data_IF_827267372157
#
_entry.id   IF_827267372157
#
_cell.length_a   1.000
_cell.length_b   1.000
_cell.length_c   1.000
_cell.angle_alpha   90.00
_cell.angle_beta   90.00
_cell.angle_gamma   90.00
#
_symmetry.space_group_name_H-M   'P 1'
#
loop_
_entity.id
_entity.type
_entity.pdbx_description
1 polymer ?
#
# COMPACT_ATOMS: atom_id res chain seq x y z
N UNK A 1 8.60 -58.88 5.48
CA UNK A 1 10.01 -58.43 5.29
C UNK A 1 9.81 -57.04 5.80
N UNK A 2 9.68 -57.05 6.91
CA UNK A 2 9.77 -55.78 8.39
C UNK A 2 10.17 -54.73 7.96
N UNK A 3 9.12 -53.63 8.05
CA UNK A 3 9.31 -52.61 8.30
C UNK A 3 10.35 -52.06 9.27
N UNK A 4 11.06 -50.77 9.16
CA UNK A 4 11.72 -50.12 10.26
C UNK A 4 11.15 -48.72 10.04
N UNK A 5 11.10 -47.85 11.48
CA UNK A 5 10.66 -46.93 11.60
C UNK A 5 11.55 -45.78 11.43
N UNK A 6 12.06 -44.58 10.85
CA UNK A 6 12.91 -43.76 11.14
C UNK A 6 12.57 -42.77 12.31
N UNK A 7 13.41 -42.45 13.15
CA UNK A 7 13.73 -42.11 14.36
C UNK A 7 14.16 -40.55 14.15
N UNK A 8 13.00 -39.46 14.40
CA UNK A 8 13.51 -37.99 13.86
C UNK A 8 14.28 -37.97 15.39
N UNK A 9 15.20 -37.72 15.84
CA UNK A 9 15.87 -36.91 17.04
C UNK A 9 15.90 -35.54 16.57
N UNK A 10 14.78 -34.77 17.63
CA UNK A 10 15.48 -33.67 17.72
C UNK A 10 16.25 -32.79 17.97
N UNK A 11 16.93 -32.36 17.58
CA UNK A 11 18.29 -31.21 18.29
C UNK A 11 18.13 -30.28 18.79
N UNK A 12 17.90 -30.89 20.46
CA UNK A 12 17.46 -29.24 21.32
C UNK A 12 18.62 -28.38 21.27
N UNK A 13 19.57 -27.49 20.76
CA UNK A 13 20.16 -26.53 20.48
C UNK A 13 20.58 -25.89 21.81
N UNK A 14 21.33 -26.21 22.93
CA UNK A 14 21.63 -25.54 24.06
C UNK A 14 22.36 -24.38 23.76
N UNK A 15 21.70 -23.16 24.22
CA UNK A 15 22.99 -21.48 23.74
C UNK A 15 23.33 -21.61 25.26
N UNK A 16 25.13 -21.71 25.02
CA UNK A 16 25.86 -21.67 26.17
C UNK A 16 25.95 -20.07 26.12
N UNK A 17 25.61 -20.07 27.47
CA UNK A 17 25.85 -18.84 27.98
C UNK A 17 27.54 -18.60 27.90
N UNK A 18 28.36 -17.85 27.16
CA UNK A 18 29.15 -17.11 27.37
C UNK A 18 29.31 -15.99 28.65
N UNK A 19 30.78 -16.64 29.43
CA UNK A 19 30.64 -16.06 30.61
C UNK A 19 30.85 -14.29 30.58
N UNK A 20 29.75 -13.68 31.24
CA UNK A 20 30.52 -12.07 31.28
C UNK A 20 31.44 -12.03 31.83
N UNK A 21 32.01 -10.97 31.21
CA UNK A 21 33.20 -10.56 31.90
C UNK A 21 33.22 -9.63 33.57
N UNK A 22 34.49 -9.71 34.36
CA UNK A 22 33.51 -9.24 35.96
C UNK A 22 33.32 -7.92 35.95
N UNK A 23 32.68 -7.35 36.19
CA UNK A 23 31.97 -6.28 36.77
C UNK A 23 32.89 -5.51 37.26
N UNK A 24 33.83 -4.53 36.76
CA UNK A 24 34.45 -3.61 37.07
C UNK A 24 33.63 -2.41 37.72
N UNK A 25 33.55 -2.39 38.44
CA UNK A 25 33.28 -1.12 39.57
C UNK A 25 32.80 0.26 38.95
N UNK A 26 30.98 -0.17 38.76
CA UNK A 26 30.33 0.86 38.01
C UNK A 26 30.37 2.10 39.10
N UNK A 27 31.00 3.05 38.28
CA UNK A 27 30.71 4.58 39.16
C UNK A 27 29.02 4.64 39.68
N UNK A 28 28.43 4.68 40.61
CA UNK A 28 27.25 5.65 40.82
C UNK A 28 26.62 6.24 39.75
N UNK A 29 25.67 5.87 38.87
CA UNK A 29 25.12 7.03 37.89
C UNK A 29 24.32 7.72 38.62
N UNK A 30 23.82 8.60 38.26
CA UNK A 30 22.46 9.32 39.23
C UNK A 30 21.28 8.08 38.86
N UNK A 31 20.78 8.19 40.30
CA UNK A 31 19.47 6.97 40.05
C UNK A 31 18.62 8.35 38.97
N UNK A 32 18.88 9.92 38.51
CA UNK A 32 17.85 10.30 37.66
C UNK A 32 18.57 10.06 36.13
N UNK A 33 19.09 9.75 36.33
CA UNK A 33 19.43 8.92 34.46
C UNK A 33 19.31 7.88 33.97
N UNK A 34 18.62 7.14 35.18
CA UNK A 34 18.05 5.52 35.19
C UNK A 34 16.46 5.82 34.83
N UNK A 35 15.63 6.89 35.33
CA UNK A 35 14.80 7.20 34.94
C UNK A 35 14.46 8.45 34.19
N UNK A 36 15.39 8.53 33.53
CA UNK A 36 15.35 9.41 32.31
C UNK A 36 15.84 8.36 30.71
N UNK A 37 16.27 7.49 31.16
CA UNK A 37 16.15 6.17 30.39
C UNK A 37 14.87 5.57 29.78
N UNK A 38 14.16 5.19 31.30
CA UNK A 38 12.82 4.22 31.61
C UNK A 38 11.62 5.51 30.65
N UNK A 39 12.11 6.96 30.79
CA UNK A 39 10.87 7.57 30.90
C UNK A 39 10.50 7.88 28.94
N UNK A 40 12.14 7.87 28.27
CA UNK A 40 12.28 7.71 27.00
C UNK A 40 11.60 6.74 26.19
N UNK A 41 11.61 5.47 26.81
CA UNK A 41 11.42 4.31 26.36
C UNK A 41 9.97 4.36 26.42
N UNK A 42 9.45 4.96 27.01
CA UNK A 42 7.94 5.02 27.34
C UNK A 42 6.86 6.02 26.30
N UNK A 43 7.91 6.85 25.31
CA UNK A 43 7.53 7.58 24.64
C UNK A 43 7.54 7.36 23.11
N UNK A 44 7.24 5.95 23.14
CA UNK A 44 7.00 5.77 21.75
C UNK A 44 5.77 6.11 21.22
N UNK A 45 5.63 7.24 19.93
CA UNK A 45 4.34 7.47 19.82
C UNK A 45 3.57 6.66 19.17
N UNK A 46 2.27 6.19 19.69
CA UNK A 46 1.85 5.24 19.92
C UNK A 46 1.05 4.87 18.11
N UNK A 47 1.02 3.80 17.68
CA UNK A 47 0.49 3.78 15.79
C UNK A 47 -0.33 4.24 15.88
N UNK A 48 -0.41 5.43 14.73
CA UNK A 48 -1.43 6.22 14.61
C UNK A 48 -2.68 4.84 13.10
N UNK A 49 -4.08 4.54 13.56
CA UNK A 49 -4.39 3.63 12.90
C UNK A 49 -5.74 4.74 12.15
N UNK A 50 -6.15 4.47 11.20
CA UNK A 50 -6.79 5.15 10.33
C UNK A 50 -8.05 3.89 9.29
N UNK A 51 -8.85 3.74 10.08
CA UNK A 51 -9.79 2.79 9.18
C UNK A 51 -10.50 3.19 8.44
N UNK A 52 -10.83 2.50 7.52
CA UNK A 52 -12.10 2.65 6.07
C UNK A 52 -12.60 1.59 5.79
N UNK A 53 -13.77 1.92 4.90
CA UNK A 53 -14.75 0.95 4.11
C UNK A 53 -14.72 1.65 2.93
N UNK A 54 -15.15 1.02 1.91
CA UNK A 54 -15.80 1.02 0.56
C UNK A 54 -16.72 0.69 0.21
N UNK A 55 -17.51 1.34 -1.01
CA UNK A 55 -18.58 0.96 -1.62
C UNK A 55 -18.05 0.87 -3.00
N UNK A 56 -18.17 0.04 -3.56
CA UNK A 56 -17.98 0.21 -5.03
C UNK A 56 -18.95 -0.44 -6.27
N UNK A 57 -18.73 0.39 -6.93
CA UNK A 57 -20.08 0.38 -7.96
C UNK A 57 -19.36 0.43 -9.79
N UNK A 58 -19.32 -0.17 -10.59
CA UNK A 58 -19.20 -0.64 -11.60
C UNK A 58 -19.59 -0.01 -12.59
N UNK A 59 -21.04 0.07 -12.16
CA UNK A 59 -22.28 0.37 -12.93
C UNK A 59 -23.02 -0.06 -13.75
N UNK A 60 -22.40 -1.81 -13.36
CA UNK A 60 -23.09 -3.17 -14.23
C UNK A 60 -23.88 -3.79 -13.51
N UNK A 61 -24.73 -2.98 -12.28
CA UNK A 61 -25.53 -3.54 -11.52
C UNK A 61 -24.89 -4.34 -10.12
N UNK A 62 -23.42 -4.64 -10.29
CA UNK A 62 -23.01 -5.53 -9.02
C UNK A 62 -22.52 -4.66 -8.17
N UNK A 63 -22.55 -4.85 -6.75
CA UNK A 63 -21.86 -4.19 -5.99
C UNK A 63 -20.60 -4.85 -4.96
N UNK A 64 -19.60 -4.16 -5.08
CA UNK A 64 -18.49 -4.66 -4.29
C UNK A 64 -18.41 -4.02 -2.90
N UNK A 65 -17.61 -4.66 -2.14
CA UNK A 65 -17.21 -3.44 -0.85
C UNK A 65 -15.60 -3.63 -0.92
N UNK A 66 -14.96 -2.91 -0.53
CA UNK A 66 -13.81 -3.03 0.61
C UNK A 66 -13.62 -2.19 2.19
N UNK A 67 -12.46 -3.29 2.31
CA UNK A 67 -12.27 -2.27 4.09
C UNK A 67 -10.59 -2.52 4.31
N UNK A 68 -10.40 -1.32 4.99
CA UNK A 68 -9.18 -1.63 5.13
C UNK A 68 -8.63 -0.58 6.26
N UNK A 69 -6.96 -0.56 6.99
CA UNK A 69 -6.64 0.02 7.70
C UNK A 69 -5.36 0.73 6.88
N UNK A 70 -5.07 1.58 7.58
CA UNK A 70 -3.84 2.56 7.15
C UNK A 70 -2.69 2.56 8.81
N UNK A 71 -2.06 2.17 8.82
CA UNK A 71 -1.06 2.01 10.04
C UNK A 71 0.13 2.84 10.11
N UNK A 72 0.64 4.52 10.47
CA UNK A 72 1.78 4.78 10.80
C UNK A 72 2.82 4.52 12.09
N UNK A 73 3.78 4.07 11.72
CA UNK A 73 4.57 3.58 12.97
C UNK A 73 6.17 3.80 12.33
N UNK A 74 6.90 4.05 13.02
CA UNK A 74 8.55 4.56 13.02
C UNK A 74 8.82 4.67 11.61
N UNK A 75 8.34 5.68 10.75
CA UNK A 75 8.55 5.93 9.59
C UNK A 75 7.74 5.31 8.41
N UNK A 76 7.18 4.39 8.67
CA UNK A 76 6.96 3.60 7.59
C UNK A 76 5.38 3.59 7.61
N UNK A 77 4.23 3.25 6.64
CA UNK A 77 3.24 3.74 6.13
C UNK A 77 2.93 1.91 5.96
N UNK A 78 2.02 0.87 6.50
CA UNK A 78 1.33 0.19 6.02
C UNK A 78 -0.28 0.22 5.51
N UNK A 79 -0.23 -0.08 4.67
CA UNK A 79 -1.89 -0.14 4.27
C UNK A 79 -2.17 -1.40 3.91
N UNK A 80 -3.00 -2.07 4.87
CA UNK A 80 -3.66 -3.32 4.21
C UNK A 80 -5.28 -2.77 3.95
N UNK A 81 -5.78 -3.80 2.50
CA UNK A 81 -7.06 -3.82 2.03
C UNK A 81 -7.57 -4.99 1.75
N UNK A 82 -9.04 -5.38 1.75
CA UNK A 82 -9.95 -6.50 1.61
C UNK A 82 -10.80 -6.00 0.24
N UNK A 83 -11.13 -7.01 -0.50
CA UNK A 83 -12.27 -6.44 -1.46
C UNK A 83 -13.24 -7.59 -1.61
N UNK A 84 -14.36 -7.29 -0.81
CA UNK A 84 -15.28 -8.32 -0.88
C UNK A 84 -16.47 -8.48 -2.58
N UNK A 85 -17.12 -9.74 -2.18
CA UNK A 85 -17.81 -9.38 -2.93
C UNK A 85 -19.86 -9.61 -2.43
N UNK A 86 -20.65 -9.57 -3.07
CA UNK A 86 -22.05 -8.97 -2.14
C UNK A 86 -22.34 -10.23 -1.30
N UNK A 87 -21.62 -11.58 -1.35
CA UNK A 87 -21.87 -12.74 -0.15
C UNK A 87 -20.86 -12.41 0.85
N UNK A 88 -19.96 -11.59 0.59
CA UNK A 88 -18.63 -11.58 1.64
C UNK A 88 -17.76 -12.26 1.71
N UNK A 89 -17.59 -13.00 0.32
CA UNK A 89 -16.21 -13.57 0.16
C UNK A 89 -14.88 -12.77 -0.44
N UNK A 90 -13.70 -12.84 0.09
CA UNK A 90 -12.62 -11.96 -0.52
C UNK A 90 -12.47 -12.41 -1.43
N UNK A 91 -12.60 -11.27 -2.57
CA UNK A 91 -11.91 -11.15 -3.92
C UNK A 91 -10.57 -10.96 -4.27
N UNK A 92 -9.88 -9.97 -3.24
CA UNK A 92 -8.86 -9.67 -3.09
C UNK A 92 -8.22 -9.06 -1.67
N UNK A 93 -6.93 -9.13 -1.80
CA UNK A 93 -6.16 -8.96 -0.68
C UNK A 93 -4.80 -8.31 -1.04
N UNK A 94 -4.90 -7.29 -0.68
CA UNK A 94 -3.81 -6.04 -0.32
C UNK A 94 -3.24 -5.71 0.41
N UNK A 95 -1.86 -5.83 0.77
CA UNK A 95 -0.77 -5.13 1.67
C UNK A 95 0.19 -4.71 0.82
N UNK A 96 0.28 -3.10 1.54
CA UNK A 96 1.52 -2.16 0.90
C UNK A 96 2.12 -1.47 1.96
N UNK A 97 3.53 -1.77 1.69
CA UNK A 97 4.67 -1.26 2.65
C UNK A 97 4.85 0.06 2.31
N UNK A 98 5.67 1.28 2.78
CA UNK A 98 6.17 2.17 1.85
C UNK A 98 6.77 3.03 3.00
N UNK A 99 7.82 3.85 2.81
CA UNK A 99 8.46 4.86 3.81
C UNK A 99 7.51 5.76 3.72
N UNK A 100 7.39 6.57 4.69
CA UNK A 100 6.78 7.87 4.96
C UNK A 100 7.02 8.85 5.01
N UNK A 101 8.23 9.76 4.45
CA UNK A 101 8.94 10.73 3.87
C UNK A 101 8.87 11.00 2.79
N UNK A 102 9.37 9.51 2.25
CA UNK A 102 9.72 9.43 0.71
C UNK A 102 8.35 8.93 -0.39
N UNK A 103 7.63 8.05 0.28
CA UNK A 103 6.90 7.36 -0.40
C UNK A 103 7.27 6.13 -0.79
N UNK A 104 8.40 6.04 -0.67
CA UNK A 104 9.38 5.06 -1.40
C UNK A 104 8.72 3.55 -0.71
N UNK A 105 8.21 2.80 -1.98
CA UNK A 105 7.70 1.53 -1.61
C UNK A 105 8.83 0.45 -1.56
N UNK A 106 8.58 -0.01 -0.22
CA UNK A 106 9.26 -1.28 0.69
C UNK A 106 8.49 -2.38 0.18
N UNK A 107 7.77 -2.69 -0.26
CA UNK A 107 7.23 -4.04 -0.17
C UNK A 107 5.36 -3.63 -0.54
N UNK A 108 4.99 -4.85 -1.85
CA UNK A 108 3.29 -4.74 -2.39
C UNK A 108 3.86 -6.36 -2.48
N UNK A 109 2.33 -6.73 -1.82
CA UNK A 109 1.79 -8.32 -1.88
C UNK A 109 0.21 -7.61 -2.38
N UNK A 110 -0.06 -8.44 -3.78
CA UNK A 110 -1.89 -8.03 -4.15
C UNK A 110 -1.96 -9.68 -4.73
N UNK A 111 -2.82 -10.17 -3.57
CA UNK A 111 -3.64 -11.30 -4.09
C UNK A 111 -5.01 -11.28 -4.46
N UNK A 112 -5.52 -12.19 -5.84
CA UNK A 112 -7.00 -12.44 -5.92
C UNK A 112 -7.14 -13.91 -6.36
N UNK A 113 -7.83 -14.54 -5.08
CA UNK A 113 -7.63 -15.83 -4.68
C UNK A 113 -8.51 -16.39 -5.77
N UNK A 114 -9.63 -16.04 -6.28
CA UNK A 114 -10.26 -16.64 -7.56
C UNK A 114 -10.03 -17.27 -9.00
N UNK A 115 -8.82 -16.15 -9.19
CA UNK A 115 -7.91 -16.65 -10.46
C UNK A 115 -6.90 -16.91 -9.79
N UNK A 116 -6.01 -16.90 -8.61
CA UNK A 116 -4.64 -17.07 -8.40
C UNK A 116 -3.88 -15.97 -9.16
N UNK A 117 -4.40 -14.93 -9.61
CA UNK A 117 -3.36 -13.66 -10.01
C UNK A 117 -2.84 -13.18 -8.50
N UNK A 118 -1.55 -12.76 -9.02
CA UNK A 118 -0.57 -12.40 -7.64
C UNK A 118 0.45 -10.96 -8.09
N UNK A 119 0.85 -9.98 -7.60
CA UNK A 119 1.41 -8.95 -8.36
C UNK A 119 2.29 -8.85 -6.43
N UNK A 120 3.54 -8.77 -6.76
CA UNK A 120 4.36 -8.81 -6.14
C UNK A 120 5.24 -7.39 -6.37
N UNK A 121 5.70 -6.59 -5.16
CA UNK A 121 6.84 -5.42 -5.56
C UNK A 121 7.97 -5.96 -4.19
N UNK A 122 8.86 -5.82 -4.21
CA UNK A 122 10.03 -5.88 -3.20
C UNK A 122 11.16 -5.29 -3.96
N UNK A 123 11.52 -3.94 -2.61
CA UNK A 123 12.64 -3.50 -2.81
C UNK A 123 13.76 -3.78 -2.37
N UNK A 124 15.32 -3.86 -3.34
CA UNK A 124 16.36 -4.55 -2.90
C UNK A 124 17.20 -3.35 -3.16
N UNK A 125 17.96 -2.45 -2.47
CA UNK A 125 18.66 -1.51 -2.61
C UNK A 125 18.30 -0.17 -3.19
N UNK A 126 18.86 0.27 -4.62
CA UNK A 126 18.55 1.12 -5.36
C UNK A 126 17.10 0.37 -6.34
N UNK A 127 16.77 -0.79 -5.94
CA UNK A 127 16.06 -1.41 -7.67
C UNK A 127 14.85 -1.75 -6.70
N UNK A 128 13.47 -2.65 -7.69
CA UNK A 128 12.35 -2.96 -7.23
C UNK A 128 12.18 -4.38 -7.91
N UNK A 129 12.07 -5.32 -7.25
CA UNK A 129 12.25 -6.50 -8.33
C UNK A 129 10.58 -6.65 -7.90
N UNK A 130 9.47 -6.66 -9.24
CA UNK A 130 8.71 -6.81 -9.11
C UNK A 130 8.40 -8.20 -10.13
N UNK A 131 7.33 -9.06 -9.45
CA UNK A 131 6.83 -10.21 -9.88
C UNK A 131 5.47 -10.29 -10.22
N UNK A 132 4.89 -10.72 -10.97
CA UNK A 132 3.92 -10.82 -12.02
C UNK A 132 3.09 -12.38 -12.21
N UNK A 133 1.90 -13.10 -11.48
CA UNK A 133 1.37 -14.17 -12.41
C UNK A 133 0.02 -13.58 -12.42
N UNK A 134 -0.68 -13.98 -13.94
CA UNK A 134 -2.13 -13.51 -13.91
C UNK A 134 -3.10 -14.60 -13.24
N UNK A 135 -2.77 -15.71 -13.48
CA UNK A 135 -3.43 -16.67 -13.35
C UNK A 135 -3.36 -18.15 -12.37
N UNK A 136 -3.85 -19.10 -11.78
CA UNK A 136 -2.73 -20.35 -11.08
C UNK A 136 -1.93 -20.95 -11.95
N UNK A 137 -2.44 -21.23 -13.44
CA UNK A 137 -1.85 -22.12 -14.32
C UNK A 137 -0.49 -21.70 -15.23
N UNK A 138 -0.41 -20.20 -14.62
CA UNK A 138 1.22 -19.33 -15.20
C UNK A 138 1.96 -19.47 -14.54
N UNK A 139 3.29 -18.92 -14.90
CA UNK A 139 4.54 -18.66 -13.78
C UNK A 139 4.78 -17.15 -13.97
N UNK A 140 5.42 -17.20 -12.59
CA UNK A 140 5.52 -16.03 -12.56
C UNK A 140 6.83 -15.47 -13.44
N UNK A 141 5.94 -13.96 -13.82
CA UNK A 141 7.18 -13.09 -14.69
C UNK A 141 7.06 -12.08 -13.80
N UNK A 142 9.36 -11.90 -13.83
CA UNK A 142 9.48 -10.93 -13.25
C UNK A 142 10.12 -10.20 -13.80
N UNK A 143 10.24 -8.44 -13.51
CA UNK A 143 10.68 -7.73 -13.78
C UNK A 143 11.37 -6.86 -12.91
N UNK A 144 13.02 -6.05 -13.23
CA UNK A 144 13.48 -5.30 -12.01
C UNK A 144 13.16 -3.98 -12.99
N UNK A 145 13.09 -3.20 -11.93
CA UNK A 145 12.55 -1.45 -12.23
C UNK A 145 13.35 -1.01 -11.39
N UNK A 146 14.29 0.24 -11.53
CA UNK A 146 15.47 1.32 -10.99
C UNK A 146 14.23 2.23 -9.83
N UNK A 147 15.02 2.70 -8.67
CA UNK A 147 14.30 3.33 -8.14
C UNK A 147 14.73 4.70 -8.40
N UNK A 148 13.35 5.39 -8.43
CA UNK A 148 13.63 6.70 -9.04
C UNK A 148 12.50 7.42 -8.56
N UNK A 149 13.07 8.87 -8.18
CA UNK A 149 11.93 9.73 -7.68
C UNK A 149 10.45 10.57 -7.84
N UNK A 150 10.04 9.77 -6.93
CA UNK A 150 8.73 10.26 -6.75
C UNK A 150 8.02 8.89 -7.58
N UNK A 151 8.55 7.56 -8.08
CA UNK A 151 8.17 6.23 -7.99
C UNK A 151 7.35 5.67 -7.10
N UNK A 152 5.56 5.56 -7.74
CA UNK A 152 4.60 5.30 -6.80
C UNK A 152 4.19 3.79 -7.31
N UNK A 153 2.88 3.11 -6.83
CA UNK A 153 2.13 2.31 -7.15
C UNK A 153 1.08 2.68 -7.01
N UNK A 154 -0.16 2.42 -7.53
CA UNK A 154 -1.42 2.75 -7.23
C UNK A 154 -1.92 2.48 -6.11
N UNK A 155 -1.92 1.54 -5.33
CA UNK A 155 -2.11 0.83 -4.14
C UNK A 155 -1.39 2.12 -3.07
N UNK A 156 -0.30 2.85 -2.87
CA UNK A 156 0.35 3.69 -2.22
C UNK A 156 0.02 5.30 -2.30
N UNK A 157 -0.63 5.60 -4.07
CA UNK A 157 -1.16 6.75 -4.26
C UNK A 157 -2.01 7.51 -3.58
N UNK A 158 -3.07 6.64 -3.13
CA UNK A 158 -3.97 7.77 -2.27
C UNK A 158 -3.78 8.18 -1.40
N UNK A 159 -2.53 7.61 -0.26
CA UNK A 159 -1.58 8.64 0.80
C UNK A 159 -1.00 9.32 0.45
N UNK A 160 0.16 9.01 -0.30
CA UNK A 160 0.83 9.96 -1.59
C UNK A 160 -0.53 11.33 -1.32
N UNK A 161 -1.25 11.22 -2.45
CA UNK A 161 -1.99 12.57 -3.12
C UNK A 161 -2.88 13.15 -1.62
N UNK A 162 -3.15 12.69 -0.47
CA UNK A 162 -4.03 12.78 0.52
C UNK A 162 -2.71 14.17 1.49
N UNK A 163 -1.72 13.60 1.74
CA UNK A 163 -0.86 14.34 2.18
C UNK A 163 0.47 15.64 1.47
N UNK A 164 -0.01 15.37 0.09
CA UNK A 164 0.89 16.35 -0.94
C UNK A 164 -0.14 17.06 -1.32
N UNK A 165 -1.51 17.34 -1.57
CA UNK A 165 -2.55 18.03 -2.10
C UNK A 165 -2.07 19.57 -2.42
N UNK A 166 -1.41 20.14 -1.45
CA UNK A 166 -0.59 21.69 -1.66
C UNK A 166 0.39 21.46 -2.90
N UNK A 167 0.87 20.76 -2.78
CA UNK A 167 1.51 20.47 -4.48
C UNK A 167 1.36 20.18 -5.78
N UNK A 168 -0.54 19.85 -5.65
CA UNK A 168 -1.22 19.49 -7.21
C UNK A 168 -2.00 21.15 -7.34
N UNK A 169 -1.10 21.75 -8.04
CA UNK A 169 -1.90 22.93 -8.36
C UNK A 169 -2.71 22.89 -9.84
N UNK A 170 -3.29 23.61 -10.60
CA UNK A 170 -3.77 23.47 -12.12
C UNK A 170 -2.83 22.93 -12.91
N UNK A 171 -1.30 24.16 -12.79
CA UNK A 171 -0.25 23.31 -13.68
C UNK A 171 -0.28 22.18 -13.67
N UNK A 172 -0.35 21.42 -12.60
CA UNK A 172 -0.12 20.17 -12.41
C UNK A 172 1.23 19.20 -11.85
N UNK A 173 0.88 18.15 -11.24
CA UNK A 173 1.92 17.33 -10.49
C UNK A 173 2.51 15.91 -11.21
N UNK A 174 4.00 15.77 -11.52
CA UNK A 174 4.05 14.60 -12.32
C UNK A 174 4.93 13.76 -11.17
N UNK A 175 4.47 12.30 -11.30
CA UNK A 175 4.81 11.35 -10.67
C UNK A 175 4.71 10.12 -11.68
N UNK A 176 5.97 9.09 -11.32
CA UNK A 176 5.88 7.71 -11.98
C UNK A 176 5.22 6.63 -11.30
N UNK A 177 3.99 6.22 -12.00
CA UNK A 177 4.30 4.83 -11.63
C UNK A 177 4.12 3.69 -11.96
N UNK A 178 4.49 2.98 -11.08
CA UNK A 178 4.54 1.31 -11.45
C UNK A 178 3.82 0.83 -12.01
N UNK A 179 3.54 0.16 -13.23
CA UNK A 179 2.25 -1.18 -13.79
C UNK A 179 2.68 -2.28 -14.38
N UNK A 180 3.02 -3.25 -12.65
CA UNK A 180 3.89 -4.31 -12.97
C UNK A 180 3.31 -5.48 -14.08
N UNK A 181 1.93 -5.63 -14.22
CA UNK A 181 1.19 -6.35 -15.32
C UNK A 181 2.07 -5.86 -16.21
N UNK A 182 2.13 -4.85 -16.92
CA UNK A 182 2.85 -4.17 -18.14
C UNK A 182 4.25 -4.23 -18.19
N UNK A 183 5.07 -4.23 -16.69
CA UNK A 183 6.90 -4.44 -16.51
C UNK A 183 6.98 -2.93 -16.77
N UNK A 184 5.94 -1.98 -16.61
CA UNK A 184 6.82 -0.06 -17.19
C UNK A 184 6.04 0.54 -15.94
N UNK A 185 6.71 1.72 -16.51
CA UNK A 185 6.46 2.67 -15.27
C UNK A 185 6.19 4.08 -16.46
N UNK A 186 4.73 4.83 -16.10
CA UNK A 186 3.88 5.58 -16.82
C UNK A 186 4.35 6.81 -15.96
N UNK A 187 4.32 7.77 -16.72
CA UNK A 187 4.70 9.20 -16.17
C UNK A 187 2.83 9.72 -15.96
N UNK A 188 2.37 10.03 -14.89
CA UNK A 188 0.79 10.64 -14.65
C UNK A 188 1.32 12.06 -13.97
N UNK A 189 -0.10 12.91 -14.65
CA UNK A 189 0.61 14.52 -14.52
C UNK A 189 -1.39 14.23 -13.43
N UNK A 190 -1.24 14.86 -12.25
CA UNK A 190 -2.03 15.57 -11.27
C UNK A 190 -2.44 16.65 -11.60
N UNK A 191 -3.99 16.92 -11.40
CA UNK A 191 -4.28 18.54 -11.75
C UNK A 191 -5.45 18.61 -10.60
N UNK A 192 -5.06 19.72 -9.74
CA UNK A 192 -6.77 20.30 -8.76
C UNK A 192 -7.33 21.05 -9.99
N UNK A 193 -9.17 20.40 -9.84
CA UNK A 193 -10.24 21.01 -10.58
C UNK A 193 -11.05 21.93 -10.02
N UNK A 194 -10.16 22.49 -8.67
CA UNK A 194 -11.43 22.96 -8.02
C UNK A 194 -12.28 21.97 -6.70
N UNK A 195 -13.16 22.84 -6.28
CA UNK A 195 -14.09 22.03 -5.45
C UNK A 195 -15.19 21.29 -5.85
N UNK A 196 -15.65 20.29 -5.25
CA UNK A 196 -17.07 20.13 -5.65
C UNK A 196 -17.20 18.99 -3.93
N UNK A 197 -18.79 19.63 -4.23
CA UNK A 197 -19.44 18.77 -3.05
C UNK A 197 -19.56 17.41 -3.52
N UNK A 198 -18.91 16.36 -2.81
CA UNK A 198 -19.74 14.77 -2.57
C UNK A 198 -20.20 14.19 -1.39
N UNK A 199 -21.77 13.76 -1.22
CA UNK A 199 -22.38 13.43 -0.50
C UNK A 199 -22.20 14.27 0.91
N UNK A 200 -22.39 15.58 0.61
CA UNK A 200 -22.12 16.62 1.49
C UNK A 200 -20.85 17.27 1.91
N UNK A 201 -19.62 16.74 1.55
CA UNK A 201 -18.57 16.83 2.00
C UNK A 201 -17.84 18.14 1.02
N UNK A 202 -17.24 18.97 1.49
CA UNK A 202 -16.62 20.01 0.18
C UNK A 202 -14.91 19.03 0.10
N UNK A 203 -14.48 18.59 -0.96
CA UNK A 203 -13.72 17.96 -1.73
C UNK A 203 -12.85 18.46 -3.07
N UNK A 204 -11.68 18.62 -2.68
CA UNK A 204 -10.76 18.76 -4.45
C UNK A 204 -10.88 17.67 -5.19
N UNK A 205 -11.39 18.22 -6.61
CA UNK A 205 -10.99 17.20 -7.78
C UNK A 205 -9.80 17.33 -7.53
N UNK A 206 -8.85 15.89 -8.05
CA UNK A 206 -7.89 15.34 -8.44
C UNK A 206 -8.11 14.99 -9.66
N UNK A 207 -7.36 15.69 -10.67
CA UNK A 207 -7.54 14.93 -12.10
C UNK A 207 -6.62 13.72 -12.08
N UNK A 208 -6.29 12.44 -12.88
CA UNK A 208 -5.27 12.26 -13.36
C UNK A 208 -5.13 11.83 -14.46
N UNK A 209 -4.24 12.29 -15.68
CA UNK A 209 -4.00 11.51 -16.79
C UNK A 209 -2.90 11.14 -17.24
N UNK A 210 -2.49 10.50 -18.11
CA UNK A 210 -0.82 10.35 -18.94
C UNK A 210 -0.26 11.56 -19.35
N UNK A 211 0.81 11.82 -18.48
CA UNK A 211 1.62 12.90 -19.17
C UNK A 211 2.04 13.17 -20.25
N UNK A 212 2.21 11.92 -20.91
CA UNK A 212 2.46 11.96 -22.32
C UNK A 212 1.49 11.78 -23.21
N UNK A 213 1.39 12.47 -23.76
CA UNK A 213 0.09 13.06 -24.93
C UNK A 213 -0.32 12.06 -25.79
N UNK A 214 1.01 11.28 -26.36
CA UNK A 214 0.37 9.71 -26.92
C UNK A 214 0.04 8.92 -26.63
N UNK A 215 0.39 8.48 -24.55
CA UNK A 215 -0.61 7.58 -23.96
C UNK A 215 -2.02 8.27 -24.00
N UNK A 216 -2.46 9.28 -23.84
CA UNK A 216 -3.66 9.73 -23.31
C UNK A 216 -4.78 9.14 -23.56
N UNK A 217 -4.64 8.82 -25.20
CA UNK A 217 -6.13 8.15 -25.80
C UNK A 217 -6.37 6.77 -24.92
N UNK A 218 -5.31 5.93 -24.15
CA UNK A 218 -4.66 4.89 -24.08
C UNK A 218 -4.78 4.64 -22.41
N UNK A 219 -4.71 5.81 -21.69
CA UNK A 219 -5.10 5.53 -20.24
C UNK A 219 -6.25 6.76 -19.85
N UNK A 220 -7.29 5.66 -19.64
CA UNK A 220 -8.91 6.63 -18.93
C UNK A 220 -8.34 7.88 -17.98
N UNK A 221 -8.82 9.00 -17.48
CA UNK A 221 -9.15 9.85 -17.18
C UNK A 221 -9.47 9.67 -15.52
N UNK A 222 -8.77 9.31 -14.43
CA UNK A 222 -9.06 8.83 -13.20
C UNK A 222 -9.27 10.46 -12.41
N UNK A 223 -10.09 9.78 -11.26
CA UNK A 223 -10.38 11.25 -10.52
C UNK A 223 -10.57 10.37 -8.90
N UNK A 224 -9.67 11.34 -8.33
CA UNK A 224 -10.07 11.24 -6.61
C UNK A 224 -10.29 12.68 -5.72
N UNK A 225 -11.68 12.76 -4.99
CA UNK A 225 -12.46 13.67 -4.52
C UNK A 225 -11.64 13.51 -2.55
N UNK A 226 -11.08 14.43 -2.34
CA UNK A 226 -10.15 14.49 -1.08
C UNK A 226 -11.06 15.58 -0.32
N UNK A 227 -11.11 15.24 1.08
CA UNK A 227 -11.84 16.22 1.59
C UNK A 227 -11.05 17.61 1.75
N UNK A 228 -11.54 18.86 2.12
CA UNK A 228 -10.86 20.19 2.14
C UNK A 228 -10.04 20.40 3.50
N UNK A 229 -10.77 19.56 4.65
CA UNK A 229 -9.93 19.60 5.96
C UNK A 229 -9.28 18.37 5.90
N UNK A 230 -8.22 19.11 7.11
CA UNK A 230 -7.30 17.68 7.75
C UNK A 230 -7.86 17.01 8.96
N UNK A 231 -7.74 15.33 8.94
CA UNK A 231 -7.15 14.99 7.73
C UNK A 231 -7.72 14.72 5.96
N UNK A 232 -6.83 14.88 4.96
CA UNK A 232 -7.58 15.21 4.00
C UNK A 232 -8.17 13.80 3.66
N UNK A 233 -9.24 13.13 3.84
CA UNK A 233 -10.03 11.32 3.38
C UNK A 233 -10.14 12.03 2.15
N UNK A 234 -9.49 10.88 1.59
CA UNK A 234 -10.86 10.48 -0.04
C UNK A 234 -12.26 9.39 0.25
N UNK A 235 -13.27 10.56 -0.01
CA UNK A 235 -14.36 10.06 -0.04
C UNK A 235 -14.95 9.77 -1.28
N UNK A 236 -14.19 9.93 -2.45
CA UNK A 236 -14.57 9.23 -4.02
C UNK A 236 -12.77 9.12 -4.56
N UNK A 237 -13.59 7.63 -5.29
CA UNK A 237 -12.29 7.61 -6.15
C UNK A 237 -13.21 7.28 -7.38
N UNK A 238 -12.82 7.38 -9.11
CA UNK A 238 -13.21 7.09 -9.71
C UNK A 238 -12.38 7.05 -11.13
N UNK A 239 -11.82 5.42 -11.29
CA UNK A 239 -10.65 4.72 -12.35
C UNK A 239 -10.75 3.38 -12.29
N UNK A 240 -9.51 2.98 -12.73
CA UNK A 240 -9.63 1.52 -12.80
C UNK A 240 -9.44 1.06 -11.35
N UNK A 241 -9.99 -0.18 -11.49
CA UNK A 241 -10.18 -0.88 -9.79
C UNK A 241 -9.32 -2.28 -9.79
N UNK A 242 -8.42 -2.25 -8.18
CA UNK A 242 -7.63 -3.62 -8.39
C UNK A 242 -8.56 -4.94 -8.72
N UNK A 243 -9.70 -4.60 -8.83
CA UNK A 243 -10.68 -6.06 -8.68
C UNK A 243 -10.61 -6.11 -10.48
N UNK A 244 -10.42 -7.25 -11.12
CA UNK A 244 -10.79 -8.16 -12.29
C UNK A 244 -12.35 -8.33 -12.22
N UNK A 245 -12.80 -8.53 -13.64
CA UNK A 245 -14.04 -8.92 -14.04
C UNK A 245 -13.97 -10.81 -14.43
N UNK A 246 -15.10 -11.50 -14.32
CA UNK A 246 -15.01 -12.99 -14.63
C UNK A 246 -13.59 -13.32 -16.03
N UNK A 247 -14.10 -11.93 -17.14
CA UNK A 247 -12.51 -12.55 -17.93
C UNK A 247 -11.57 -11.83 -18.05
N UNK A 248 -10.81 -11.53 -16.26
CA UNK A 248 -9.48 -11.10 -16.27
C UNK A 248 -9.54 -9.91 -16.84
N UNK A 249 -10.67 -8.81 -17.11
CA UNK A 249 -10.66 -7.39 -17.34
C UNK A 249 -10.70 -6.92 -16.07
N UNK A 250 -9.65 -5.64 -16.01
CA UNK A 250 -9.83 -4.25 -15.20
C UNK A 250 -11.16 -4.09 -14.95
N UNK A 251 -11.55 -3.67 -13.51
CA UNK A 251 -13.14 -3.16 -13.41
C UNK A 251 -12.57 -1.81 -13.60
N UNK A 252 -13.39 -1.22 -14.06
CA UNK A 252 -13.88 0.21 -13.89
C UNK A 252 -14.75 0.94 -13.26
N UNK A 253 -14.76 1.81 -12.36
CA UNK A 253 -15.80 2.13 -11.20
C UNK A 253 -15.67 3.48 -10.43
N UNK A 254 -16.72 3.52 -9.82
CA UNK A 254 -16.48 4.66 -8.53
C UNK A 254 -16.32 3.77 -6.89
N UNK A 255 -15.40 4.05 -6.44
CA UNK A 255 -15.40 3.73 -4.88
C UNK A 255 -15.38 4.93 -3.87
N UNK A 256 -17.02 5.07 -3.74
CA UNK A 256 -17.27 5.44 -2.17
C UNK A 256 -16.76 5.32 -0.95
N UNK A 257 -15.82 6.09 -0.32
CA UNK A 257 -15.30 5.88 1.59
C UNK A 257 -15.87 6.13 2.38
N UNK A 258 -15.62 5.60 3.83
CA UNK A 258 -16.32 6.14 5.28
C UNK A 258 -15.15 5.76 5.43
N UNK A 259 -15.00 6.81 6.71
CA UNK A 259 -13.80 6.17 7.83
C UNK A 259 -14.36 6.04 9.27
N UNK A 260 -13.35 5.57 9.86
CA UNK A 260 -13.74 5.34 11.02
C UNK A 260 -12.94 5.92 12.09
#
# INVERSE_FOLDING_TARGET
MMDKPLHSKGNLTILVFEKLPPIKKMKCYSPFLIIFIFLTALLSPAAEIEKYQGKIDPGNGHIYTCRGEIIRNDGKVTKTSYFYDENGQILLNEKVVFDEKGYKLISLVSEEPRYGRIQEIQRKGSQYIARYRKNSGEEFREHIINDQPLLLHGSNLPVYLSQNLNLIGESGHVCRLIIVPMKMEIEMIFKNKGIKNINGHQCFEIQMDAANIFLKPLVKTHYFYYGTETPHYLYRYIGTISLTNPNGDDIWGTISFTYE
#
